data_IF_253227200329
#
_entry.id   IF_253227200329
#
_cell.length_a   1.000
_cell.length_b   1.000
_cell.length_c   1.000
_cell.angle_alpha   90.00
_cell.angle_beta   90.00
_cell.angle_gamma   90.00
#
_symmetry.space_group_name_H-M   'P 1'
#
loop_
_entity.id
_entity.type
_entity.pdbx_description
1 polymer ?
#
# COMPACT_ATOMS: atom_id res chain seq x y z
N UNK A 1 54.74 40.55 -14.31
CA UNK A 1 54.65 39.22 -12.97
C UNK A 1 53.52 39.36 -11.75
N UNK A 2 52.52 38.41 -12.32
CA UNK A 2 50.94 38.59 -11.85
C UNK A 2 50.92 37.71 -10.11
N UNK A 3 51.08 37.94 -9.18
CA UNK A 3 50.94 37.13 -7.83
C UNK A 3 50.04 36.43 -7.60
N UNK A 4 49.72 35.20 -7.47
CA UNK A 4 48.29 34.38 -7.29
C UNK A 4 48.92 34.64 -5.51
N UNK A 5 47.46 34.82 -5.12
CA UNK A 5 47.70 34.80 -3.86
C UNK A 5 46.48 33.43 -3.36
N UNK A 6 47.42 32.32 -2.62
CA UNK A 6 46.79 31.00 -1.75
C UNK A 6 45.45 31.87 -0.98
N UNK A 7 44.69 30.89 -1.37
CA UNK A 7 43.46 30.89 -0.17
C UNK A 7 43.40 29.96 0.28
N UNK A 8 43.49 29.86 1.96
CA UNK A 8 43.57 28.55 2.76
C UNK A 8 41.98 27.81 2.87
N UNK A 9 42.04 26.53 2.55
CA UNK A 9 40.95 25.25 2.94
C UNK A 9 40.41 25.64 4.44
N UNK A 10 38.94 26.69 4.33
CA UNK A 10 38.43 25.96 5.37
C UNK A 10 37.89 24.55 5.34
N UNK A 11 37.76 23.93 6.72
CA UNK A 11 37.63 22.54 7.07
C UNK A 11 35.39 22.79 6.61
N UNK A 12 35.59 21.88 6.09
CA UNK A 12 33.80 21.32 6.59
C UNK A 12 33.88 20.97 7.48
N UNK A 13 32.69 21.31 8.46
CA UNK A 13 32.55 21.26 9.70
C UNK A 13 31.51 20.42 10.28
N UNK A 14 31.41 18.95 10.12
CA UNK A 14 29.91 17.83 10.27
C UNK A 14 29.19 18.59 11.16
N UNK A 15 28.46 18.99 10.82
CA UNK A 15 27.19 19.88 12.04
C UNK A 15 26.16 20.40 10.97
N UNK A 16 25.15 19.85 10.06
CA UNK A 16 23.96 19.95 9.87
C UNK A 16 22.61 18.67 10.30
N UNK A 17 22.64 18.19 11.27
CA UNK A 17 21.56 17.71 12.06
C UNK A 17 21.33 18.03 13.21
N UNK A 18 21.04 19.18 13.92
CA UNK A 18 20.07 19.21 15.23
C UNK A 18 19.27 20.73 14.60
N UNK A 19 18.66 20.56 15.74
CA UNK A 19 17.19 21.30 16.02
C UNK A 19 15.79 21.60 14.79
N UNK A 20 14.93 20.68 15.78
CA UNK A 20 13.58 20.87 15.43
C UNK A 20 13.40 22.25 16.67
N UNK A 21 13.39 23.26 15.81
CA UNK A 21 12.27 24.64 16.65
C UNK A 21 10.77 24.12 16.87
N UNK A 22 10.48 24.80 17.82
CA UNK A 22 9.00 24.17 18.66
C UNK A 22 8.41 25.35 16.97
N UNK A 23 7.42 24.95 16.63
CA UNK A 23 6.09 25.98 15.82
C UNK A 23 5.15 24.49 16.05
N UNK A 24 3.95 24.58 16.72
CA UNK A 24 3.12 23.69 16.35
C UNK A 24 2.89 23.05 15.33
N UNK A 25 3.16 22.18 15.08
CA UNK A 25 3.23 21.19 13.84
C UNK A 25 2.86 19.69 14.38
N UNK A 26 1.57 19.03 13.80
CA UNK A 26 0.96 17.75 13.93
C UNK A 26 2.49 16.94 13.14
N UNK A 27 3.22 16.21 14.11
CA UNK A 27 3.96 15.42 13.35
C UNK A 27 3.30 14.78 12.19
N UNK A 28 2.49 14.11 12.42
CA UNK A 28 1.05 13.69 11.45
C UNK A 28 1.35 14.31 10.08
N UNK A 29 1.55 13.67 9.34
CA UNK A 29 1.46 14.57 7.86
C UNK A 29 1.53 13.61 6.69
N UNK A 30 0.72 13.89 5.40
CA UNK A 30 0.52 12.70 4.47
C UNK A 30 1.63 13.41 2.95
N UNK A 31 2.45 12.40 2.75
CA UNK A 31 3.37 12.89 1.59
C UNK A 31 3.01 11.77 0.31
N UNK A 32 3.06 12.67 -0.77
CA UNK A 32 2.36 11.84 -1.83
C UNK A 32 4.12 12.18 -3.06
N UNK A 33 4.19 11.32 -4.05
CA UNK A 33 4.88 11.22 -4.94
C UNK A 33 4.54 10.30 -6.42
N UNK A 34 4.83 10.72 -7.12
CA UNK A 34 4.09 10.24 -8.43
C UNK A 34 3.38 11.09 -9.55
N UNK A 35 1.97 10.14 -10.41
CA UNK A 35 1.18 10.87 -11.06
C UNK A 35 0.20 11.87 -10.24
N UNK A 36 0.42 13.11 -10.72
CA UNK A 36 -1.04 14.00 -10.01
C UNK A 36 -2.20 14.84 -11.11
N UNK A 37 -2.08 14.12 -12.28
CA UNK A 37 -3.37 14.21 -13.41
C UNK A 37 -4.58 13.99 -12.80
N UNK A 38 -4.25 12.55 -12.66
CA UNK A 38 -5.56 12.15 -12.32
C UNK A 38 -6.47 12.86 -10.77
N UNK A 39 -5.38 13.69 -10.04
CA UNK A 39 -6.36 14.44 -8.73
C UNK A 39 -6.14 13.15 -7.24
N UNK A 40 -5.18 12.32 -7.64
CA UNK A 40 -4.81 11.52 -6.61
C UNK A 40 -4.33 12.06 -5.18
N UNK A 41 -3.76 13.64 -5.20
CA UNK A 41 -3.31 14.21 -4.32
C UNK A 41 -4.34 15.24 -3.53
N UNK A 42 -5.38 15.49 -3.64
CA UNK A 42 -5.90 16.16 -3.19
C UNK A 42 -5.58 17.45 -3.20
N UNK A 43 -4.72 17.63 -4.07
CA UNK A 43 -4.27 19.32 -4.34
C UNK A 43 -4.21 20.33 -6.06
N UNK A 44 -5.62 20.46 -6.22
CA UNK A 44 -5.62 21.05 -7.58
C UNK A 44 -4.77 22.37 -8.31
N UNK A 45 -4.29 22.66 -7.29
CA UNK A 45 -2.64 23.29 -7.95
C UNK A 45 -1.68 22.72 -8.18
N UNK A 46 -1.78 21.24 -8.00
CA UNK A 46 -0.67 20.18 -9.57
C UNK A 46 -1.38 19.98 -10.35
N UNK A 47 -2.55 20.15 -10.75
CA UNK A 47 -3.15 19.80 -12.23
C UNK A 47 -3.79 20.64 -12.60
N UNK A 48 -4.11 21.97 -11.97
CA UNK A 48 -4.59 22.93 -12.98
C UNK A 48 -3.59 23.86 -13.34
N UNK A 49 -2.37 23.75 -12.50
CA UNK A 49 -1.39 24.87 -13.35
C UNK A 49 -0.94 24.46 -14.51
N UNK A 50 -0.81 24.93 -15.65
CA UNK A 50 -0.04 24.77 -16.86
C UNK A 50 1.36 24.76 -16.89
N UNK A 51 1.82 25.18 -15.81
CA UNK A 51 3.15 25.45 -15.75
C UNK A 51 4.04 24.20 -14.81
N UNK A 52 3.38 23.76 -14.29
CA UNK A 52 3.60 22.35 -13.41
C UNK A 52 2.91 20.97 -14.18
N UNK A 53 4.26 20.25 -14.63
CA UNK A 53 4.29 18.65 -15.43
C UNK A 53 3.42 17.90 -13.99
N UNK A 54 2.66 16.63 -15.09
CA UNK A 54 2.00 16.24 -14.43
C UNK A 54 1.94 15.00 -13.37
N UNK A 55 3.41 15.39 -12.91
CA UNK A 55 3.92 14.02 -12.06
C UNK A 55 4.47 15.15 -11.08
N UNK A 56 4.66 14.78 -9.41
CA UNK A 56 5.33 15.16 -8.69
C UNK A 56 6.40 13.96 -7.85
N UNK A 57 7.89 14.45 -8.75
CA UNK A 57 8.88 12.95 -8.43
C UNK A 57 9.59 13.21 -6.77
N UNK A 58 9.44 14.46 -6.38
CA UNK A 58 9.99 14.61 -4.49
C UNK A 58 8.45 14.11 -3.49
N UNK A 59 8.68 14.07 -2.56
CA UNK A 59 7.82 13.90 -1.70
C UNK A 59 7.34 15.60 -0.84
N UNK A 60 6.24 15.22 -1.86
CA UNK A 60 5.15 16.53 -1.64
C UNK A 60 4.30 16.23 -0.31
N UNK A 61 3.93 17.30 0.45
CA UNK A 61 3.49 16.77 1.27
C UNK A 61 1.59 17.56 1.16
N UNK A 62 0.71 16.64 1.46
CA UNK A 62 -0.63 17.14 0.90
C UNK A 62 -1.42 17.84 1.85
N UNK A 63 -1.50 19.41 1.42
CA UNK A 63 -1.58 20.26 2.34
C UNK A 63 -3.51 19.90 2.44
N UNK A 64 -3.94 19.54 2.30
CA UNK A 64 -5.41 19.03 2.00
C UNK A 64 -5.82 18.10 3.41
N UNK A 65 -4.74 16.90 3.95
CA UNK A 65 -4.17 16.44 5.11
C UNK A 65 -4.43 16.84 6.31
N UNK A 66 -3.80 17.72 6.26
CA UNK A 66 -3.60 18.75 7.61
C UNK A 66 -4.79 18.94 8.01
N UNK A 67 -4.59 19.20 9.66
CA UNK A 67 -5.84 18.84 10.46
C UNK A 67 -6.91 18.09 10.32
N UNK A 68 -6.70 16.86 9.58
CA UNK A 68 -7.29 16.05 9.78
C UNK A 68 -7.32 14.88 10.53
N UNK A 69 -5.97 15.04 11.31
CA UNK A 69 -5.76 13.99 11.52
C UNK A 69 -5.32 12.63 11.12
N UNK A 70 -5.05 12.30 9.86
CA UNK A 70 -5.54 11.68 9.23
C UNK A 70 -4.56 10.20 9.91
N UNK A 71 -4.84 9.34 10.11
CA UNK A 71 -4.52 7.65 10.49
C UNK A 71 -4.25 6.50 9.59
N UNK A 72 -4.93 6.49 8.16
CA UNK A 72 -4.91 5.80 7.13
C UNK A 72 -4.67 6.31 5.81
N UNK A 73 -4.22 5.91 5.20
CA UNK A 73 -4.18 6.00 3.83
C UNK A 73 -3.88 4.86 2.45
N UNK A 74 -4.26 4.42 1.85
CA UNK A 74 -4.35 4.00 0.32
C UNK A 74 -4.43 4.16 -0.96
N UNK A 75 -3.65 3.97 -1.45
CA UNK A 75 -3.48 4.41 -3.14
C UNK A 75 -4.05 3.59 -3.92
N UNK A 76 -4.83 3.60 -4.62
CA UNK A 76 -5.57 3.07 -5.39
C UNK A 76 -5.28 2.85 -7.20
N UNK A 77 -5.73 2.73 -8.12
CA UNK A 77 -5.38 3.48 -9.77
C UNK A 77 -5.78 4.17 -9.73
N UNK A 78 -4.83 5.55 -9.76
CA UNK A 78 -5.59 7.20 -10.09
C UNK A 78 -6.17 7.69 -8.78
N UNK A 79 -6.55 7.23 -7.64
CA UNK A 79 -7.13 7.30 -6.64
C UNK A 79 -6.51 6.86 -5.40
N UNK A 80 -6.43 8.09 -4.27
CA UNK A 80 -6.22 7.83 -3.13
C UNK A 80 -7.42 8.10 -2.01
N UNK A 81 -7.55 7.32 -1.21
CA UNK A 81 -7.90 7.26 0.54
C UNK A 81 -7.64 7.76 1.73
N UNK A 82 -7.55 8.67 2.31
CA UNK A 82 -7.52 9.23 3.48
C UNK A 82 -8.51 9.03 4.30
N UNK A 83 -7.90 8.54 5.81
CA UNK A 83 -8.91 8.40 7.15
C UNK A 83 -8.50 9.11 7.83
N UNK A 84 -9.43 9.66 8.88
CA UNK A 84 -9.17 9.60 10.35
C UNK A 84 -9.98 8.93 10.84
N UNK A 85 -10.07 8.83 12.62
CA UNK A 85 -11.11 7.72 12.99
C UNK A 85 -12.31 7.94 12.65
N UNK A 86 -12.62 8.47 12.40
CA UNK A 86 -14.04 9.16 11.99
C UNK A 86 -14.57 9.62 10.98
N UNK A 87 -13.69 10.04 9.56
CA UNK A 87 -14.09 10.64 8.62
C UNK A 87 -13.19 9.54 7.06
N UNK A 88 -14.11 9.45 6.91
CA UNK A 88 -13.42 8.58 5.13
C UNK A 88 -13.46 10.27 4.12
N UNK A 89 -11.91 10.21 3.51
CA UNK A 89 -11.81 11.06 2.38
C UNK A 89 -11.04 10.07 1.04
N UNK A 90 -11.83 11.19 0.09
CA UNK A 90 -11.01 10.55 -1.24
C UNK A 90 -10.75 11.49 -2.21
N UNK A 91 -9.73 11.29 -3.46
CA UNK A 91 -9.91 12.47 -4.44
C UNK A 91 -8.59 11.35 -5.85
N UNK A 92 -9.18 11.70 -6.55
CA UNK A 92 -8.63 11.14 -8.20
C UNK A 92 -10.04 10.16 -8.89
N UNK A 93 -9.60 9.40 -9.30
CA UNK A 93 -10.80 8.73 -10.56
C UNK A 93 -11.51 8.24 -9.40
N UNK A 94 -12.53 8.71 -10.46
CA UNK A 94 -14.17 7.83 -9.57
C UNK A 94 -15.24 7.70 -10.77
N UNK A 95 -14.86 7.41 -12.14
CA UNK A 95 -15.66 6.39 -13.03
C UNK A 95 -16.27 5.64 -12.63
N UNK A 96 -16.14 3.90 -11.44
CA UNK A 96 -16.44 3.87 -10.94
C UNK A 96 -17.12 3.62 -9.53
N UNK A 97 -17.24 4.99 -9.17
CA UNK A 97 -17.41 5.54 -8.09
C UNK A 97 -16.64 4.31 -6.67
N UNK A 98 -15.68 4.61 -6.73
CA UNK A 98 -14.34 3.85 -5.75
C UNK A 98 -14.38 4.89 -4.60
N UNK A 99 -14.53 6.25 -5.09
CA UNK A 99 -14.49 7.44 -3.77
C UNK A 99 -15.89 7.47 -3.21
N UNK A 100 -16.74 6.81 -3.27
CA UNK A 100 -18.45 6.66 -2.46
C UNK A 100 -19.45 6.98 -3.36
N UNK A 101 -19.72 7.42 -4.72
CA UNK A 101 -20.59 7.57 -5.50
C UNK A 101 -20.00 9.48 -5.82
N UNK A 102 -21.12 9.86 -7.38
CA UNK A 102 -21.42 10.84 -7.48
C UNK A 102 -21.76 12.01 -6.21
N UNK A 103 -20.57 12.87 -5.81
CA UNK A 103 -21.32 14.25 -5.15
C UNK A 103 -22.14 15.24 -6.08
N UNK A 104 -23.56 14.70 -6.41
CA UNK A 104 -24.48 15.62 -6.26
C UNK A 104 -24.37 17.18 -5.74
N UNK A 105 -23.80 18.10 -6.45
CA UNK A 105 -23.90 19.35 -5.41
C UNK A 105 -25.01 20.23 -6.54
N UNK A 106 -26.12 20.86 -6.00
CA UNK A 106 -27.10 21.64 -6.82
C UNK A 106 -26.62 22.27 -7.45
N UNK A 107 -25.30 22.65 -8.21
CA UNK A 107 -24.52 23.29 -8.84
C UNK A 107 -23.86 22.62 -10.13
N UNK A 108 -23.83 21.17 -9.93
CA UNK A 108 -23.57 20.14 -11.01
C UNK A 108 -24.38 18.98 -11.11
N UNK A 109 -25.08 19.20 -12.36
CA UNK A 109 -25.87 18.21 -12.89
C UNK A 109 -25.30 16.81 -13.76
N UNK A 110 -23.97 17.06 -13.86
CA UNK A 110 -23.01 15.87 -14.62
C UNK A 110 -22.73 15.18 -13.13
N UNK A 111 -22.47 13.61 -12.87
CA UNK A 111 -21.11 13.39 -12.18
C UNK A 111 -20.21 13.50 -12.20
N UNK A 112 -18.79 13.98 -11.23
CA UNK A 112 -17.77 14.11 -11.53
C UNK A 112 -17.48 13.23 -11.73
N UNK A 113 -16.58 12.52 -12.27
CA UNK A 113 -15.75 10.98 -12.51
C UNK A 113 -14.69 11.44 -12.47
N UNK A 114 -13.95 12.48 -11.99
CA UNK A 114 -12.92 12.92 -11.02
C UNK A 114 -13.13 13.86 -10.12
N UNK A 115 -11.91 13.53 -8.54
CA UNK A 115 -12.04 14.31 -7.94
C UNK A 115 -10.76 15.08 -7.28
N UNK A 116 -10.38 16.52 -8.24
CA UNK A 116 -9.23 17.03 -8.03
C UNK A 116 -8.56 17.35 -7.11
N UNK A 117 -9.80 17.71 -6.17
CA UNK A 117 -9.85 17.63 -4.73
C UNK A 117 -10.13 17.13 -4.28
N UNK A 118 -10.10 17.09 -2.52
CA UNK A 118 -10.21 15.86 -1.75
C UNK A 118 -12.18 15.97 -1.45
N UNK A 119 -12.28 15.13 -1.38
CA UNK A 119 -13.87 14.80 -0.85
C UNK A 119 -14.10 14.14 0.29
N UNK A 120 -14.90 14.49 1.27
CA UNK A 120 -15.36 13.21 2.03
C UNK A 120 -16.18 11.93 1.52
N UNK A 121 -16.09 10.96 1.92
CA UNK A 121 -16.69 9.80 1.13
C UNK A 121 -17.61 9.84 2.02
N UNK A 122 -19.25 9.57 2.08
CA UNK A 122 -20.43 9.14 2.62
C UNK A 122 -20.50 7.90 3.17
N UNK A 123 -20.29 7.46 3.86
CA UNK A 123 -20.39 6.58 4.76
C UNK A 123 -21.69 6.40 5.35
N UNK A 124 -22.40 5.28 6.08
CA UNK A 124 -23.74 5.63 7.15
C UNK A 124 -23.44 6.22 8.01
N UNK A 125 -24.24 7.42 8.93
CA UNK A 125 -23.88 8.00 10.15
C UNK A 125 -23.46 7.31 11.40
N UNK A 126 -23.85 5.98 11.54
CA UNK A 126 -23.36 4.83 12.52
C UNK A 126 -22.23 4.43 12.12
N UNK A 127 -21.24 4.61 11.23
CA UNK A 127 -20.34 3.41 10.39
C UNK A 127 -19.24 3.02 11.78
N UNK A 128 -19.57 3.92 12.71
CA UNK A 128 -18.77 3.70 13.86
C UNK A 128 -17.43 4.26 13.33
N UNK A 129 -15.65 3.86 14.66
CA UNK A 129 -14.62 4.40 14.38
C UNK A 129 -13.47 3.35 12.83
N UNK A 130 -13.18 4.57 12.28
CA UNK A 130 -12.32 3.80 10.66
C UNK A 130 -11.07 3.09 11.84
N UNK A 131 -11.07 1.84 11.32
CA UNK A 131 -10.04 1.09 11.81
C UNK A 131 -9.04 0.48 10.54
N UNK A 132 -9.43 0.29 9.35
CA UNK A 132 -8.26 0.13 7.73
C UNK A 132 -9.18 0.92 6.76
N UNK A 133 -7.93 1.06 6.03
CA UNK A 133 -8.32 1.71 4.39
C UNK A 133 -7.93 0.45 3.67
N UNK A 134 -8.61 -0.16 2.65
CA UNK A 134 -7.90 -0.41 1.27
C UNK A 134 -8.32 -0.09 -0.11
N UNK A 135 -7.73 0.14 -1.22
CA UNK A 135 -7.67 0.48 -2.36
C UNK A 135 -7.18 -0.32 -3.44
N UNK A 136 -8.32 -1.22 -4.19
CA UNK A 136 -7.91 -2.15 -5.29
C UNK A 136 -7.58 -1.25 -6.51
N UNK A 137 -8.22 -1.45 -7.73
CA UNK A 137 -8.12 -1.05 -9.02
C UNK A 137 -9.15 0.00 -9.24
N UNK A 138 -10.20 -0.52 -8.68
CA UNK A 138 -11.85 0.44 -9.30
C UNK A 138 -12.59 0.10 -8.61
N UNK A 139 -12.13 -0.52 -6.94
CA UNK A 139 -13.13 -0.18 -5.76
C UNK A 139 -11.95 0.12 -4.41
N UNK A 140 -13.12 0.01 -3.37
CA UNK A 140 -12.26 0.59 -2.02
C UNK A 140 -13.45 0.29 -0.78
N UNK A 141 -12.17 -0.38 0.14
CA UNK A 141 -12.98 -0.94 1.64
C UNK A 141 -12.27 -0.21 2.63
N UNK A 142 -13.50 -0.17 3.56
CA UNK A 142 -13.35 0.65 4.63
C UNK A 142 -13.67 -0.39 5.72
N UNK A 143 -12.99 -0.45 6.74
CA UNK A 143 -13.05 -1.58 8.03
C UNK A 143 -13.58 -0.42 9.22
N UNK A 144 -14.49 -0.92 9.80
CA UNK A 144 -14.96 0.08 10.83
C UNK A 144 -15.36 -1.09 11.98
N UNK A 145 -15.48 0.10 12.96
CA UNK A 145 -16.01 -1.06 14.42
C UNK A 145 -17.20 -1.57 14.15
N UNK A 146 -18.37 -0.92 12.98
CA UNK A 146 -19.49 -1.58 12.68
C UNK A 146 -19.68 -2.40 11.97
N UNK A 147 -18.59 -2.52 11.33
CA UNK A 147 -18.22 -3.71 10.06
C UNK A 147 -17.62 -3.13 9.23
N UNK A 148 -17.15 -3.97 7.84
CA UNK A 148 -16.40 -3.84 6.14
C UNK A 148 -17.96 -2.65 5.58
N UNK A 149 -17.44 -1.91 5.28
CA UNK A 149 -18.13 -1.29 3.94
C UNK A 149 -17.04 -1.67 2.21
N UNK A 150 -17.60 -2.00 1.29
CA UNK A 150 -16.64 -1.89 0.15
C UNK A 150 -18.10 -1.01 -1.12
N UNK A 151 -17.36 0.24 -1.82
CA UNK A 151 -17.64 0.58 -2.98
C UNK A 151 -17.05 0.88 -3.83
N UNK A 152 -17.73 1.12 -5.28
CA UNK A 152 -16.44 0.78 -6.31
C UNK A 152 -17.60 0.10 -7.82
N UNK A 153 -16.17 -0.34 -8.08
CA UNK A 153 -16.39 -1.31 -9.34
C UNK A 153 -17.09 -2.80 -8.58
N UNK A 154 -18.14 -3.44 -8.86
CA UNK A 154 -18.65 -4.85 -8.01
C UNK A 154 -18.61 -5.88 -9.73
N UNK A 155 -18.07 -5.45 -10.78
CA UNK A 155 -18.33 -6.78 -11.99
C UNK A 155 -17.49 -7.84 -11.47
N UNK A 156 -16.41 -8.13 -10.68
CA UNK A 156 -16.36 -9.23 -10.07
C UNK A 156 -16.82 -9.68 -8.73
N UNK A 157 -17.75 -8.96 -8.67
CA UNK A 157 -18.05 -9.47 -6.67
C UNK A 157 -17.30 -8.83 -5.81
N UNK A 158 -16.36 -7.91 -6.33
CA UNK A 158 -15.37 -7.28 -5.18
C UNK A 158 -15.58 -6.50 -4.33
N UNK A 159 -16.98 -5.93 -4.36
CA UNK A 159 -17.47 -5.01 -3.41
C UNK A 159 -18.47 -6.46 -2.80
N UNK A 160 -18.14 -7.26 -2.60
CA UNK A 160 -18.95 -8.15 -1.81
C UNK A 160 -20.45 -7.91 -1.99
N UNK A 161 -21.21 -7.92 -2.90
CA UNK A 161 -22.65 -8.13 -3.30
C UNK A 161 -22.57 -9.04 -5.48
N UNK A 162 -23.69 -9.61 -5.06
CA UNK A 162 -24.48 -10.09 -6.29
C UNK A 162 -24.12 -9.19 -7.70
N UNK A 163 -22.72 -9.15 -8.16
CA UNK A 163 -22.08 -8.45 -9.27
C UNK A 163 -23.47 -8.25 -10.69
N UNK A 164 -24.06 -9.35 -10.45
CA UNK A 164 -25.58 -9.61 -12.22
C UNK A 164 -26.39 -8.45 -11.63
N UNK A 165 -26.96 -8.39 -9.96
CA UNK A 165 -27.95 -7.17 -9.80
C UNK A 165 -27.10 -6.03 -9.67
N UNK A 166 -26.05 -6.06 -8.94
CA UNK A 166 -25.21 -4.41 -8.79
C UNK A 166 -23.70 -4.81 -9.03
N UNK A 167 -23.58 -3.67 -10.34
CA UNK A 167 -22.03 -3.89 -11.28
C UNK A 167 -21.84 -2.83 -10.38
N UNK A 168 -22.09 -2.13 -10.03
CA UNK A 168 -21.20 -1.02 -8.67
C UNK A 168 -21.90 -0.54 -7.71
N UNK A 169 -20.97 -0.11 -6.63
CA UNK A 169 -21.62 0.20 -5.58
C UNK A 169 -21.25 1.39 -4.94
N UNK A 170 -22.39 2.28 -4.67
CA UNK A 170 -22.08 3.95 -4.31
C UNK A 170 -23.36 4.18 -3.32
N UNK A 171 -22.63 5.39 -3.09
CA UNK A 171 -23.53 6.56 -2.07
C UNK A 171 -24.95 6.98 -3.00
N UNK A 172 -26.13 6.79 -2.27
CA UNK A 172 -27.56 7.67 -3.11
C UNK A 172 -28.07 8.03 -2.11
N UNK A 173 -28.66 9.64 -2.51
CA UNK A 173 -29.95 10.03 -1.61
C UNK A 173 -30.54 9.24 -0.64
N UNK A 174 -31.06 8.25 -1.16
CA UNK A 174 -31.91 7.26 -0.72
C UNK A 174 -31.54 5.79 -0.02
N UNK A 175 -30.03 5.95 -0.34
CA UNK A 175 -29.46 4.71 -0.99
C UNK A 175 -27.97 5.07 0.36
N UNK A 176 -27.59 4.21 1.24
CA UNK A 176 -26.40 4.90 2.00
C UNK A 176 -25.96 3.19 1.84
N UNK A 177 -24.44 3.10 1.49
CA UNK A 177 -23.86 2.58 1.25
C UNK A 177 -23.59 1.31 2.53
N UNK A 178 -24.01 0.05 2.13
CA UNK A 178 -24.57 -0.61 3.25
C UNK A 178 -23.46 -1.67 3.43
N UNK A 179 -23.65 -2.39 4.63
CA UNK A 179 -22.51 -2.88 5.05
C UNK A 179 -22.38 -4.47 4.21
N UNK A 180 -20.92 -5.04 4.03
CA UNK A 180 -20.47 -6.28 3.50
C UNK A 180 -21.00 -7.21 4.39
N UNK A 181 -22.12 -8.25 4.23
CA UNK A 181 -22.08 -9.41 5.01
C UNK A 181 -20.77 -10.78 5.28
N UNK A 182 -20.16 -10.53 6.24
CA UNK A 182 -19.24 -11.59 6.67
C UNK A 182 -19.60 -12.46 7.53
N UNK A 183 -19.78 -13.79 7.60
CA UNK A 183 -20.03 -15.21 8.09
C UNK A 183 -19.00 -15.28 9.16
N UNK A 184 -19.20 -14.26 10.22
CA UNK A 184 -19.06 -14.10 11.07
C UNK A 184 -18.68 -12.51 12.33
N UNK A 185 -18.80 -13.13 13.20
CA UNK A 185 -19.34 -12.18 13.95
C UNK A 185 -18.13 -11.46 14.66
N UNK A 186 -16.43 -12.40 14.66
CA UNK A 186 -15.61 -11.56 15.18
C UNK A 186 -15.14 -10.26 14.23
N UNK A 187 -14.95 -9.64 15.31
CA UNK A 187 -14.28 -7.98 14.96
C UNK A 187 -13.43 -8.30 13.39
N UNK A 188 -13.42 -6.89 12.62
CA UNK A 188 -12.84 -7.03 11.51
C UNK A 188 -10.93 -6.33 12.49
N UNK A 189 -10.09 -6.79 11.77
CA UNK A 189 -8.95 -6.03 12.38
C UNK A 189 -8.24 -5.48 11.35
N UNK A 190 -8.52 -6.05 9.94
CA UNK A 190 -7.61 -5.47 9.03
C UNK A 190 -8.16 -5.71 7.70
N UNK A 191 -8.04 -4.83 6.75
CA UNK A 191 -8.12 -5.07 5.00
C UNK A 191 -7.38 -4.33 4.19
N UNK A 192 -7.33 -5.63 3.18
CA UNK A 192 -6.76 -5.60 2.35
C UNK A 192 -7.74 -5.28 0.77
N UNK A 193 -7.00 -4.53 -0.42
CA UNK A 193 -7.45 -5.35 -1.44
C UNK A 193 -6.10 -5.18 -2.59
N UNK A 194 -6.52 -6.13 -3.63
CA UNK A 194 -5.42 -6.14 -4.71
C UNK A 194 -6.24 -5.69 -5.70
N UNK A 195 -5.71 -5.78 -6.93
CA UNK A 195 -6.75 -5.22 -8.45
C UNK A 195 -7.94 -5.52 -8.54
N UNK A 196 -8.63 -6.72 -8.48
CA UNK A 196 -10.07 -6.99 -8.26
C UNK A 196 -10.34 -7.88 -7.48
N UNK A 197 -9.85 -8.12 -5.90
CA UNK A 197 -10.24 -8.87 -5.06
C UNK A 197 -10.03 -8.43 -3.76
N UNK A 198 -10.76 -8.38 -2.96
CA UNK A 198 -10.87 -7.81 -1.38
C UNK A 198 -10.73 -9.44 -0.47
N UNK A 199 -10.43 -8.58 1.01
CA UNK A 199 -9.68 -9.73 1.83
C UNK A 199 -9.98 -8.54 3.29
N UNK A 200 -10.99 -9.30 4.00
CA UNK A 200 -11.31 -8.87 5.70
C UNK A 200 -10.79 -9.90 6.01
N UNK A 201 -9.77 -9.44 7.10
CA UNK A 201 -9.34 -9.97 8.55
C UNK A 201 -9.63 -10.05 9.61
N UNK A 202 -10.21 -10.82 10.47
CA UNK A 202 -10.72 -10.98 11.67
C UNK A 202 -9.95 -11.18 12.72
N UNK A 203 -10.17 -10.62 14.09
CA UNK A 203 -9.65 -11.04 15.23
C UNK A 203 -8.93 -12.59 15.52
N UNK A 204 -10.30 -12.58 15.27
CA UNK A 204 -9.38 -14.65 15.01
C UNK A 204 -8.53 -15.54 14.51
N UNK A 205 -8.18 -14.44 13.69
CA UNK A 205 -7.72 -14.76 12.64
C UNK A 205 -7.77 -15.07 11.31
N UNK A 206 -9.07 -15.35 11.22
CA UNK A 206 -9.92 -15.89 10.13
C UNK A 206 -9.68 -15.00 8.70
N UNK A 207 -8.61 -14.53 7.79
CA UNK A 207 -8.99 -14.51 6.81
C UNK A 207 -10.59 -14.50 5.61
N UNK A 208 -11.20 -13.65 5.48
CA UNK A 208 -12.55 -13.66 4.13
C UNK A 208 -11.83 -13.15 2.88
N UNK A 209 -11.96 -13.56 1.78
CA UNK A 209 -11.68 -13.66 0.40
C UNK A 209 -13.42 -13.32 -0.29
N UNK A 210 -12.97 -12.00 -1.58
CA UNK A 210 -14.40 -12.36 -2.15
C UNK A 210 -13.78 -11.10 -3.19
N UNK A 211 -14.42 -10.96 -4.56
CA UNK A 211 -13.85 -10.96 -6.02
C UNK A 211 -13.27 -12.18 -6.63
N UNK A 212 -12.96 -11.53 -7.83
CA UNK A 212 -12.19 -12.16 -8.81
C UNK A 212 -11.42 -12.78 -8.11
N UNK A 213 -11.04 -14.31 -9.07
CA UNK A 213 -9.72 -15.62 -8.53
C UNK A 213 -9.47 -15.86 -9.71
N UNK A 214 -9.25 -15.64 -10.31
CA UNK A 214 -8.90 -16.26 -11.92
C UNK A 214 -7.39 -17.15 -11.60
N UNK A 215 -6.21 -16.31 -10.99
CA UNK A 215 -4.70 -16.55 -10.72
C UNK A 215 -5.39 -17.37 -8.89
N UNK A 216 -6.10 -17.67 -8.74
CA UNK A 216 -6.36 -17.88 -7.37
C UNK A 216 -6.12 -17.12 -6.44
N UNK A 217 -6.08 -15.82 -6.87
CA UNK A 217 -5.73 -14.97 -5.35
C UNK A 217 -7.15 -14.51 -4.34
N UNK A 218 -8.20 -15.20 -4.47
CA UNK A 218 -9.13 -15.61 -3.32
C UNK A 218 -8.81 -16.62 -2.25
N UNK A 219 -7.98 -17.34 -2.88
CA UNK A 219 -7.05 -18.37 -1.81
C UNK A 219 -8.15 -19.30 -0.85
N UNK A 220 -9.10 -19.51 -2.21
CA UNK A 220 -10.38 -20.79 -1.22
C UNK A 220 -10.54 -22.07 -1.99
N UNK A 221 -9.35 -22.22 -2.70
CA UNK A 221 -9.28 -23.46 -3.44
C UNK A 221 -10.16 -23.45 -4.92
N UNK A 222 -11.17 -22.42 -5.51
CA UNK A 222 -11.65 -22.19 -6.62
C UNK A 222 -10.80 -20.97 -7.35
N UNK A 223 -11.01 -20.93 -8.90
CA UNK A 223 -11.03 -20.23 -9.54
C UNK A 223 -11.99 -19.34 -9.89
N UNK A 224 -11.71 -18.42 -10.42
CA UNK A 224 -13.00 -17.16 -11.07
C UNK A 224 -14.26 -16.52 -10.15
N UNK A 225 -15.08 -15.93 -10.01
CA UNK A 225 -15.82 -14.98 -9.24
C UNK A 225 -16.20 -15.65 -8.10
N UNK A 226 -15.90 -15.12 -6.65
CA UNK A 226 -16.42 -15.15 -5.54
C UNK A 226 -16.80 -13.84 -4.69
N UNK A 227 -18.29 -13.69 -4.96
CA UNK A 227 -18.53 -12.30 -5.02
C UNK A 227 -18.92 -12.40 -3.22
N UNK A 228 -19.30 -13.34 -2.67
CA UNK A 228 -20.04 -13.71 -1.26
C UNK A 228 -18.68 -13.65 -0.23
N UNK A 229 -18.14 -13.41 0.55
CA UNK A 229 -17.12 -13.33 1.45
C UNK A 229 -17.24 -14.45 1.63
N UNK A 230 -15.72 -15.34 1.32
CA UNK A 230 -15.82 -16.93 1.87
C UNK A 230 -14.31 -17.27 2.48
N UNK A 231 -14.24 -17.96 3.31
CA UNK A 231 -12.73 -17.49 4.42
C UNK A 231 -11.90 -18.64 3.15
N UNK A 232 -10.11 -17.87 3.29
CA UNK A 232 -9.19 -18.50 3.06
C UNK A 232 -8.86 -20.03 3.63
N UNK A 233 -8.47 -20.96 2.37
CA UNK A 233 -8.33 -22.35 3.20
C UNK A 233 -7.14 -22.34 2.99
N UNK A 234 -7.05 -23.55 2.55
CA UNK A 234 -5.87 -24.02 2.60
C UNK A 234 -4.53 -24.02 3.67
N UNK A 235 -3.42 -24.15 3.88
CA UNK A 235 -2.63 -23.74 4.85
C UNK A 235 -2.82 -22.73 6.03
N UNK A 236 -3.41 -22.27 5.38
CA UNK A 236 -4.09 -20.97 6.70
C UNK A 236 -4.82 -21.82 7.83
N UNK A 237 -5.91 -23.00 7.49
CA UNK A 237 -6.81 -23.39 7.97
C UNK A 237 -6.34 -23.67 9.81
N UNK A 238 -6.85 -23.10 10.68
CA UNK A 238 -6.34 -22.90 12.23
C UNK A 238 -5.10 -22.29 12.55
N UNK A 239 -4.51 -21.46 11.66
CA UNK A 239 -3.74 -20.13 11.95
C UNK A 239 -4.12 -18.85 12.34
N UNK A 240 -3.75 -18.78 12.99
CA UNK A 240 -3.79 -17.37 13.74
C UNK A 240 -2.88 -16.07 12.64
N UNK A 241 -3.86 -15.38 11.68
CA UNK A 241 -3.42 -14.93 10.75
C UNK A 241 -3.22 -13.03 11.32
N UNK A 242 -2.32 -12.64 11.33
CA UNK A 242 -1.75 -11.25 11.71
C UNK A 242 -1.87 -10.36 10.65
N UNK A 243 -1.60 -10.53 9.64
CA UNK A 243 -0.93 -9.67 8.34
C UNK A 243 -1.51 -10.63 7.16
N UNK A 244 -2.00 -9.86 6.07
CA UNK A 244 -2.19 -10.07 4.49
C UNK A 244 -1.33 -8.82 4.06
N UNK A 245 -1.00 -9.18 2.67
CA UNK A 245 -0.46 -7.75 1.89
C UNK A 245 -0.27 -8.31 0.44
N UNK A 246 -0.35 -7.82 -0.61
CA UNK A 246 -0.44 -8.05 -1.60
C UNK A 246 -0.65 -7.05 -3.02
N UNK A 247 0.20 -6.67 -3.89
CA UNK A 247 -0.02 -5.64 -4.76
C UNK A 247 -1.02 -5.52 -5.80
N UNK A 248 -0.81 -7.07 -6.44
CA UNK A 248 -1.61 -7.51 -7.51
C UNK A 248 -2.11 -8.83 -6.95
N UNK A 249 -1.64 -9.70 -8.02
CA UNK A 249 -2.26 -11.71 -8.07
C UNK A 249 -1.65 -12.16 -7.22
N UNK A 250 -0.12 -12.11 -6.92
CA UNK A 250 0.58 -12.97 -5.63
C UNK A 250 0.26 -12.12 -4.27
N UNK A 251 -0.28 -12.88 -3.74
CA UNK A 251 -0.37 -12.87 -2.10
C UNK A 251 0.54 -13.51 -0.70
N UNK A 252 1.03 -12.60 0.34
CA UNK A 252 1.34 -13.16 1.62
C UNK A 252 0.78 -12.73 2.72
N UNK A 253 0.55 -13.59 3.47
CA UNK A 253 0.11 -13.44 4.74
C UNK A 253 1.42 -14.03 5.99
N UNK A 254 0.69 -13.70 7.07
CA UNK A 254 1.86 -13.91 8.15
C UNK A 254 0.85 -14.46 9.54
N UNK A 255 0.88 -15.68 9.89
CA UNK A 255 0.57 -16.09 11.08
C UNK A 255 1.58 -15.99 12.35
N UNK A 256 0.72 -16.08 13.58
CA UNK A 256 1.34 -15.71 14.65
C UNK A 256 1.70 -17.13 15.36
N UNK A 257 2.53 -17.83 15.62
CA UNK A 257 2.74 -18.72 16.77
C UNK A 257 2.98 -18.60 18.16
N UNK A 258 1.97 -18.61 19.20
CA UNK A 258 2.61 -18.31 20.43
C UNK A 258 2.99 -16.89 20.53
N UNK A 259 4.18 -16.98 21.20
CA UNK A 259 4.45 -14.86 21.16
C UNK A 259 5.88 -15.30 20.67
N UNK A 260 6.18 -15.96 19.62
CA UNK A 260 7.53 -15.81 18.87
C UNK A 260 7.85 -16.17 17.81
N UNK A 261 6.93 -17.49 17.01
CA UNK A 261 7.02 -17.97 15.29
C UNK A 261 6.43 -17.77 14.79
N UNK A 262 6.72 -16.70 13.80
CA UNK A 262 5.77 -16.40 12.39
C UNK A 262 6.24 -16.81 11.03
N UNK A 263 4.95 -17.56 10.47
CA UNK A 263 5.17 -18.25 9.81
C UNK A 263 4.41 -17.85 8.13
N UNK A 264 4.99 -17.43 7.03
CA UNK A 264 4.52 -17.19 5.98
C UNK A 264 3.99 -17.62 5.14
N UNK A 265 2.78 -17.37 4.66
CA UNK A 265 2.43 -18.25 3.59
C UNK A 265 1.76 -17.61 2.55
N UNK A 266 2.11 -18.00 1.43
CA UNK A 266 1.98 -17.27 -0.22
C UNK A 266 0.63 -18.22 -1.03
N UNK A 267 0.37 -16.97 -1.74
CA UNK A 267 -0.93 -17.93 -3.29
C UNK A 267 -0.76 -17.04 -4.16
N UNK A 268 -1.78 -17.16 -5.38
CA UNK A 268 -2.38 -16.59 -6.28
C UNK A 268 -1.53 -16.79 -7.72
N UNK A 269 -1.17 -15.62 -7.93
CA UNK A 269 -0.45 -15.84 -9.31
C UNK A 269 1.59 -16.31 -9.09
N UNK A 270 1.87 -16.60 -9.79
CA UNK A 270 3.55 -17.69 -9.97
C UNK A 270 3.89 -17.35 -11.36
N UNK A 271 3.88 -16.62 -11.96
CA UNK A 271 4.13 -17.18 -13.84
C UNK A 271 5.95 -16.41 -13.40
N UNK A 272 6.04 -15.69 -12.70
CA UNK A 272 7.51 -14.98 -12.47
C UNK A 272 8.36 -15.70 -11.17
N UNK A 273 7.68 -16.71 -10.86
CA UNK A 273 8.58 -18.07 -9.79
C UNK A 273 8.74 -16.80 -8.22
N UNK A 274 7.55 -16.25 -7.96
CA UNK A 274 7.00 -16.10 -6.63
C UNK A 274 6.87 -16.75 -5.53
N UNK A 275 6.31 -17.86 -6.14
CA UNK A 275 6.16 -19.34 -5.12
C UNK A 275 7.51 -20.37 -6.06
N UNK A 276 8.10 -20.53 -6.54
CA UNK A 276 9.18 -21.43 -6.79
C UNK A 276 9.75 -22.18 -6.35
N UNK A 277 10.17 -22.27 -4.75
CA UNK A 277 10.40 -22.53 -3.78
C UNK A 277 9.26 -23.93 -3.46
N UNK A 278 7.72 -23.77 -3.56
CA UNK A 278 7.02 -24.60 -3.09
C UNK A 278 6.18 -24.79 -3.91
N UNK A 279 5.97 -24.97 -5.24
CA UNK A 279 5.06 -25.31 -6.25
C UNK A 279 5.77 -24.72 -7.69
N UNK A 280 5.72 -25.42 -8.81
CA UNK A 280 5.74 -24.99 -10.50
C UNK A 280 4.49 -24.57 -11.17
N UNK A 281 3.00 -24.74 -10.19
CA UNK A 281 1.52 -24.39 -10.80
C UNK A 281 2.11 -22.71 -10.76
N UNK A 282 1.31 -22.56 -11.85
CA UNK A 282 1.64 -20.75 -12.62
C UNK A 282 0.30 -20.09 -11.72
N UNK A 283 -0.51 -20.45 -11.15
CA UNK A 283 -1.64 -19.73 -10.44
C UNK A 283 -2.69 -20.81 -9.11
N UNK A 284 -1.98 -20.54 -8.24
CA UNK A 284 -1.98 -21.47 -6.89
C UNK A 284 -3.70 -20.77 -6.01
N UNK A 285 -4.76 -21.60 -5.62
CA UNK A 285 -5.47 -20.87 -5.19
C UNK A 285 -5.69 -21.22 -3.80
N UNK A 286 -4.68 -22.28 -3.37
CA UNK A 286 -4.75 -22.53 -1.91
C UNK A 286 -3.34 -21.89 -1.15
N UNK A 287 -3.36 -21.26 0.05
CA UNK A 287 -2.25 -20.61 0.46
C UNK A 287 -1.04 -22.08 1.08
N UNK A 288 0.33 -21.94 0.56
CA UNK A 288 0.98 -22.72 1.00
C UNK A 288 2.17 -22.11 1.86
N UNK A 289 2.52 -22.78 2.65
CA UNK A 289 3.47 -22.45 3.44
C UNK A 289 4.76 -21.90 2.72
N UNK A 290 5.35 -21.16 3.31
CA UNK A 290 6.81 -20.50 2.41
C UNK A 290 8.11 -21.14 3.95
N UNK A 291 8.91 -22.08 3.57
CA UNK A 291 9.89 -23.29 4.32
C UNK A 291 11.13 -22.27 3.86
N UNK A 292 11.54 -21.25 4.05
CA UNK A 292 12.48 -20.05 4.39
C UNK A 292 12.88 -20.41 6.24
N UNK A 293 14.31 -20.37 5.49
CA UNK A 293 14.91 -19.91 6.94
C UNK A 293 15.41 -19.01 7.07
N UNK A 294 14.95 -18.11 7.33
CA UNK A 294 15.25 -16.26 7.06
C UNK A 294 14.74 -15.65 8.76
N UNK A 295 14.40 -16.34 9.82
CA UNK A 295 14.04 -16.17 10.82
C UNK A 295 12.69 -15.59 11.43
N UNK A 296 12.55 -14.81 12.38
CA UNK A 296 10.75 -14.05 12.69
C UNK A 296 10.83 -13.36 11.67
N UNK A 297 9.65 -13.43 10.63
CA UNK A 297 9.18 -12.19 9.47
C UNK A 297 7.93 -11.50 10.30
N UNK A 298 8.70 -10.12 10.55
CA UNK A 298 7.43 -9.39 11.16
C UNK A 298 6.81 -8.22 10.28
N UNK A 299 7.52 -8.38 8.81
CA UNK A 299 6.51 -7.34 7.90
C UNK A 299 6.91 -8.43 6.35
N UNK A 300 5.43 -8.06 5.57
CA UNK A 300 5.81 -8.64 4.02
C UNK A 300 4.97 -8.06 3.41
N UNK A 301 5.53 -8.57 1.83
CA UNK A 301 4.75 -7.48 0.68
C UNK A 301 5.17 -8.23 -0.40
N UNK A 302 3.96 -8.28 -1.65
CA UNK A 302 4.51 -8.73 -3.27
C UNK A 302 4.14 -7.72 -3.56
N UNK A 303 4.67 -7.79 -5.18
CA UNK A 303 5.15 -6.62 -6.38
C UNK A 303 3.89 -7.58 -6.93
N UNK A 304 4.11 -7.16 -8.51
CA UNK A 304 3.55 -7.68 -10.20
C UNK A 304 3.94 -9.14 -9.78
N UNK A 305 5.50 -9.16 -9.87
CA UNK A 305 6.33 -9.73 -9.71
C UNK A 305 7.17 -10.35 -9.04
N UNK A 306 7.38 -10.09 -7.79
CA UNK A 306 8.22 -10.50 -6.85
C UNK A 306 7.68 -10.41 -4.91
N UNK A 307 8.33 -10.86 -4.28
CA UNK A 307 8.24 -10.61 -2.71
C UNK A 307 9.35 -10.22 -1.85
N UNK A 308 8.73 -9.47 -0.71
CA UNK A 308 9.58 -8.66 0.03
C UNK A 308 9.35 -9.11 1.60
N UNK A 309 9.90 -9.48 2.06
CA UNK A 309 10.01 -9.75 3.82
C UNK A 309 10.96 -8.92 4.53
N UNK A 310 10.91 -9.09 5.71
CA UNK A 310 11.47 -8.01 6.81
C UNK A 310 11.46 -9.18 7.92
N UNK A 311 12.82 -9.67 8.91
CA UNK A 311 12.55 -10.39 9.68
C UNK A 311 12.94 -9.54 11.32
N UNK A 312 12.73 -10.07 12.07
CA UNK A 312 12.76 -9.29 13.82
C UNK A 312 14.55 -8.75 13.82
N UNK A 313 14.92 -9.43 13.37
CA UNK A 313 16.34 -8.92 13.43
C UNK A 313 16.98 -7.74 12.81
N UNK A 314 15.86 -7.39 11.95
CA UNK A 314 16.27 -6.00 10.97
C UNK A 314 16.29 -6.34 9.02
N UNK A 315 16.54 -7.90 9.11
CA UNK A 315 17.40 -7.95 7.79
C UNK A 315 15.33 -8.42 6.67
N UNK A 316 16.35 -7.51 5.90
CA UNK A 316 15.62 -7.71 4.47
C UNK A 316 15.55 -8.58 3.80
N UNK A 317 15.20 -8.76 3.08
CA UNK A 317 15.02 -10.12 1.61
C UNK A 317 14.26 -10.34 0.41
N UNK A 318 14.62 -10.44 -0.57
CA UNK A 318 13.70 -9.99 -1.47
C UNK A 318 13.80 -11.23 -2.87
N UNK A 319 12.66 -11.64 -3.18
CA UNK A 319 12.93 -12.77 -4.83
C UNK A 319 12.11 -12.70 -5.66
N UNK A 320 12.11 -13.04 -6.76
CA UNK A 320 11.06 -13.37 -7.70
C UNK A 320 11.51 -12.79 -9.25
N UNK A 321 11.03 -11.47 -9.48
CA UNK A 321 11.55 -11.29 -11.09
C UNK A 321 11.76 -9.87 -11.01
N UNK A 322 12.41 -8.95 -11.77
CA UNK A 322 12.59 -7.69 -12.04
C UNK A 322 13.64 -7.09 -11.43
N UNK A 323 13.23 -5.77 -10.81
CA UNK A 323 14.30 -5.20 -9.90
C UNK A 323 14.15 -5.79 -8.76
N UNK A 324 14.99 -6.40 -8.30
CA UNK A 324 15.02 -6.72 -6.98
C UNK A 324 15.99 -6.08 -6.24
N UNK A 325 16.34 -5.12 -5.91
CA UNK A 325 17.61 -4.17 -5.33
C UNK A 325 18.90 -4.68 -5.40
N UNK A 326 19.34 -5.84 -6.24
CA UNK A 326 20.36 -5.81 -6.23
C UNK A 326 21.53 -5.38 -6.97
N UNK A 327 21.42 -4.37 -7.94
CA UNK A 327 21.81 -3.77 -9.29
C UNK A 327 21.48 -4.17 -10.83
N UNK A 328 22.27 -4.45 -12.02
CA UNK A 328 21.57 -4.61 -13.02
C UNK A 328 21.28 -5.96 -12.88
N UNK A 329 22.68 -6.64 -12.14
CA UNK A 329 22.91 -7.92 -12.73
C UNK A 329 21.96 -9.04 -12.31
N UNK A 330 20.98 -9.06 -11.23
CA UNK A 330 20.60 -9.72 -10.82
C UNK A 330 19.09 -9.50 -10.77
N UNK A 331 18.46 -10.16 -11.67
CA UNK A 331 16.77 -9.63 -12.22
C UNK A 331 15.58 -10.77 -12.02
N UNK A 332 16.17 -11.72 -11.44
CA UNK A 332 15.30 -12.97 -10.97
C UNK A 332 16.16 -13.91 -9.89
N UNK A 333 15.09 -14.40 -8.80
CA UNK A 333 15.23 -15.11 -7.93
C UNK A 333 14.42 -16.01 -7.62
N UNK A 334 14.31 -17.27 -7.31
CA UNK A 334 13.39 -18.14 -6.66
C UNK A 334 13.23 -18.64 -5.34
N UNK A 335 14.58 -17.51 -4.70
CA UNK A 335 14.31 -17.85 -3.36
C UNK A 335 15.22 -16.22 -2.18
N UNK A 336 14.40 -16.33 -1.33
CA UNK A 336 14.40 -15.18 -0.55
C UNK A 336 16.60 -14.79 -0.70
N UNK A 337 16.42 -13.54 -0.93
CA UNK A 337 18.08 -13.17 -0.91
C UNK A 337 18.09 -12.43 0.17
N UNK A 338 19.17 -12.05 0.66
CA UNK A 338 19.63 -11.17 1.65
C UNK A 338 20.18 -9.91 0.96
N UNK A 339 19.47 -8.74 1.23
CA UNK A 339 19.88 -7.28 1.03
C UNK A 339 20.78 -6.83 1.74
N UNK A 340 21.71 -6.63 1.76
CA UNK A 340 23.15 -5.69 2.31
C UNK A 340 22.65 -5.12 3.54
N UNK A 341 22.75 -4.99 4.47
CA UNK A 341 22.50 -3.76 5.89
C UNK A 341 22.48 -2.12 5.42
N UNK A 342 24.22 -2.33 4.98
CA UNK A 342 24.30 -1.18 4.51
C UNK A 342 23.80 -0.53 3.65
N UNK A 343 22.72 -0.57 2.84
CA UNK A 343 21.83 -0.52 1.78
C UNK A 343 20.71 0.54 2.25
N UNK A 344 20.71 0.30 3.93
CA UNK A 344 19.67 0.81 4.64
C UNK A 344 20.18 1.58 5.67
N UNK A 345 21.47 1.79 5.64
CA UNK A 345 21.93 2.72 6.59
C UNK A 345 22.81 4.31 6.27
N UNK A 346 23.16 4.89 7.09
CA UNK A 346 23.98 6.02 6.69
C UNK A 346 24.91 5.70 6.55
N UNK A 347 26.38 6.44 6.13
CA UNK A 347 27.71 6.15 5.74
C UNK A 347 28.31 5.59 6.97
N UNK A 348 27.83 5.70 8.46
CA UNK A 348 28.19 4.80 9.61
C UNK A 348 27.70 3.59 9.65
N UNK A 349 26.60 3.16 9.47
CA UNK A 349 26.38 2.23 9.28
C UNK A 349 24.44 2.40 10.61
N UNK A 350 24.50 3.22 11.05
CA UNK A 350 23.89 3.54 11.92
C UNK A 350 21.99 3.83 11.10
N UNK A 351 21.47 3.09 11.98
CA UNK A 351 20.20 2.54 11.59
C UNK A 351 19.96 1.86 10.41
N UNK A 352 20.72 0.84 9.96
CA UNK A 352 20.76 -0.01 9.25
C UNK A 352 19.26 -1.20 9.05
N UNK A 353 18.32 -1.32 10.30
CA UNK A 353 17.74 -2.52 10.90
C UNK A 353 16.07 -1.98 9.88
N UNK A 354 15.91 -3.10 8.89
CA UNK A 354 14.37 -2.73 8.24
C UNK A 354 13.21 -3.11 9.47
N UNK A 355 12.04 -2.65 9.25
CA UNK A 355 11.18 -3.36 10.95
C UNK A 355 9.89 -2.97 9.53
N UNK A 356 9.82 -2.55 8.65
CA UNK A 356 8.29 -2.83 7.66
C UNK A 356 8.98 -2.57 6.39
N UNK A 357 8.22 -3.33 5.60
CA UNK A 357 8.06 -3.40 3.96
C UNK A 357 7.09 -3.44 3.25
N UNK A 358 7.23 -2.90 2.26
CA UNK A 358 5.77 -2.99 1.23
C UNK A 358 6.00 -3.31 -0.11
N UNK A 359 5.56 -3.83 -1.05
CA UNK A 359 5.26 -4.06 -2.02
C UNK A 359 4.30 -3.00 -3.01
N UNK A 360 4.54 -2.41 -3.99
CA UNK A 360 3.37 -2.09 -4.80
C UNK A 360 3.62 -2.53 -6.23
N UNK A 361 3.43 -1.81 -7.32
CA UNK A 361 3.28 -3.29 -8.53
C UNK A 361 4.26 -3.34 -9.37
N UNK A 362 5.24 -2.44 -9.02
CA UNK A 362 6.77 -3.10 -9.35
C UNK A 362 7.88 -2.13 -8.54
N UNK A 363 6.99 -1.40 -7.91
CA UNK A 363 7.47 -0.99 -6.16
C UNK A 363 8.10 -1.48 -5.14
N UNK A 364 9.39 -1.26 -4.50
CA UNK A 364 9.30 -1.44 -3.45
C UNK A 364 9.75 -0.69 -2.37
N UNK A 365 9.23 -0.78 -1.35
CA UNK A 365 9.88 0.16 -0.01
C UNK A 365 10.22 -0.32 1.05
N UNK A 366 11.55 0.11 1.98
CA UNK A 366 11.38 -0.64 3.51
C UNK A 366 11.60 0.79 4.31
N UNK A 367 10.98 0.76 5.69
CA UNK A 367 11.50 1.48 6.57
C UNK A 367 11.88 1.15 7.55
N UNK A 368 13.19 1.73 7.99
CA UNK A 368 13.88 1.28 9.15
C UNK A 368 13.66 1.68 10.18
N UNK A 369 14.17 0.93 11.68
CA UNK A 369 14.08 0.87 13.13
C UNK A 369 13.80 2.70 13.85
N UNK A 370 14.69 3.83 12.93
CA UNK A 370 14.28 5.04 13.18
C UNK A 370 13.29 5.66 12.40
N UNK A 371 12.62 5.08 11.61
CA UNK A 371 11.85 5.60 10.54
C UNK A 371 11.83 6.04 9.13
N UNK A 372 13.54 5.90 8.58
CA UNK A 372 13.84 6.22 7.50
C UNK A 372 13.46 5.25 6.45
N UNK A 373 13.15 6.17 5.26
CA UNK A 373 12.22 5.67 4.33
C UNK A 373 13.23 5.33 3.25
N UNK A 374 13.65 3.93 2.46
CA UNK A 374 14.35 3.41 1.09
C UNK A 374 13.65 3.08 0.35
N UNK A 375 13.38 2.99 -0.83
CA UNK A 375 12.21 2.87 -1.97
C UNK A 375 13.69 2.51 -3.47
N UNK A 376 12.78 1.63 -3.89
CA UNK A 376 13.97 1.05 -4.99
C UNK A 376 12.51 0.44 -6.05
N UNK A 377 13.17 -0.17 -7.38
CA UNK A 377 11.84 -0.74 -8.45
C UNK A 377 11.96 0.27 -9.37
N UNK A 378 10.98 -0.22 -10.41
CA UNK A 378 10.40 0.49 -11.38
C UNK A 378 9.86 1.98 -10.66
N UNK A 379 10.40 3.30 -11.46
CA UNK A 379 10.00 4.44 -11.10
C UNK A 379 9.40 5.28 -12.01
N UNK A 380 7.64 5.07 -12.30
CA UNK A 380 7.18 5.38 -13.22
C UNK A 380 6.38 6.30 -13.05
N UNK A 381 6.51 7.80 -13.26
CA UNK A 381 6.21 8.80 -13.35
C UNK A 381 6.93 9.71 -11.64
N UNK A 382 7.86 9.14 -11.36
CA UNK A 382 8.51 9.50 -9.68
C UNK A 382 7.81 9.25 -8.71
N UNK A 383 7.14 7.69 -9.20
CA UNK A 383 6.28 7.20 -8.10
C UNK A 383 7.28 7.03 -6.79
N UNK A 384 8.45 6.60 -6.79
CA UNK A 384 9.93 6.16 -5.75
C UNK A 384 10.08 7.63 -5.10
N UNK A 385 9.50 8.60 -5.51
CA UNK A 385 9.85 10.00 -4.53
C UNK A 385 11.40 9.97 -4.43
N UNK A 386 12.38 10.13 -5.91
CA UNK A 386 13.43 10.10 -5.44
C UNK A 386 13.88 11.34 -6.33
N UNK A 387 13.15 12.33 -6.70
CA UNK A 387 13.37 13.34 -7.62
C UNK A 387 13.66 13.43 -9.34
N UNK A 388 13.43 12.48 -9.73
CA UNK A 388 13.48 11.83 -11.02
C UNK A 388 12.59 10.54 -10.91
N UNK A 389 12.61 9.90 -12.15
CA UNK A 389 11.40 8.96 -12.65
C UNK A 389 12.12 7.49 -13.67
N UNK A 390 13.70 7.68 -13.24
CA UNK A 390 14.23 6.72 -13.48
C UNK A 390 14.08 5.57 -12.41
N UNK A 391 14.43 4.14 -13.20
CA UNK A 391 14.31 3.25 -12.24
C UNK A 391 15.41 3.12 -11.40
N UNK A 392 15.22 2.37 -9.97
CA UNK A 392 16.19 2.40 -8.86
C UNK A 392 16.30 1.20 -8.59
N UNK A 393 17.62 0.29 -8.85
CA UNK A 393 18.13 -0.87 -8.81
C UNK A 393 18.53 -1.13 -7.75
N UNK A 394 18.54 -0.56 -6.49
CA UNK A 394 19.20 -0.39 -4.78
C UNK A 394 18.58 0.22 -4.45
N UNK A 395 18.24 -0.02 -3.34
CA UNK A 395 17.61 0.71 -2.08
C UNK A 395 17.75 2.16 -2.00
N UNK A 396 17.47 3.07 -2.27
CA UNK A 396 17.60 5.04 -2.41
C UNK A 396 16.95 4.88 -1.39
N UNK A 397 17.55 6.16 -0.07
CA UNK A 397 17.28 7.01 1.11
C UNK A 397 16.28 8.12 -0.07
N UNK A 398 14.90 8.32 0.77
CA UNK A 398 13.85 8.86 0.67
C UNK A 398 13.47 10.66 1.31
N UNK A 399 14.02 11.45 1.23
CA UNK A 399 14.11 12.43 2.28
C UNK A 399 12.57 13.55 2.56
N UNK A 400 12.10 12.49 3.92
CA UNK A 400 10.91 13.31 4.37
C UNK A 400 11.36 13.62 5.93
N UNK A 401 10.71 14.84 6.17
CA UNK A 401 11.09 15.82 7.15
C UNK A 401 10.84 14.94 8.97
N UNK A 402 9.51 13.82 8.77
CA UNK A 402 9.50 13.09 10.17
C UNK A 402 9.54 11.71 9.62
N UNK A 403 9.43 10.60 10.72
CA UNK A 403 9.72 9.07 10.75
C UNK A 403 8.86 8.37 10.14
N UNK A 404 8.90 7.85 9.13
CA UNK A 404 7.39 7.27 8.06
C UNK A 404 6.79 5.98 9.13
N UNK A 405 5.54 6.27 9.25
CA UNK A 405 4.91 5.31 9.85
C UNK A 405 4.49 4.30 8.96
N UNK A 406 3.74 4.32 7.86
CA UNK A 406 3.58 3.73 6.67
C UNK A 406 3.63 3.91 5.19
N UNK A 407 3.37 3.16 4.40
CA UNK A 407 3.66 3.63 2.82
C UNK A 407 2.13 3.01 2.12
N UNK A 408 2.08 3.01 1.24
CA UNK A 408 1.09 2.42 0.12
C UNK A 408 1.39 3.24 -1.36
N UNK A 409 1.73 2.24 -1.85
CA UNK A 409 2.39 1.91 -2.60
C UNK A 409 1.53 1.56 -4.33
N UNK A 410 0.68 2.65 -4.68
CA UNK A 410 -0.40 2.22 -5.83
C UNK A 410 0.26 2.49 -7.25
N UNK A 411 0.22 1.82 -8.34
CA UNK A 411 0.98 1.71 -9.59
C UNK A 411 1.23 3.11 -10.35
N UNK A 412 0.84 4.09 -9.62
CA UNK A 412 0.99 5.19 -10.93
C UNK A 412 1.44 6.39 -9.65
N UNK A 413 1.32 6.01 -8.26
CA UNK A 413 1.46 7.18 -7.43
C UNK A 413 1.63 6.12 -6.00
N UNK A 414 2.38 6.88 -4.59
CA UNK A 414 3.08 6.38 -3.82
C UNK A 414 2.40 7.76 -2.70
N UNK A 415 2.24 7.14 -1.58
CA UNK A 415 1.66 7.83 0.09
C UNK A 415 2.40 7.39 0.92
N UNK A 416 2.57 8.11 1.87
CA UNK A 416 3.64 8.32 2.99
C UNK A 416 3.31 8.34 3.95
N UNK A 417 2.66 8.21 5.34
CA UNK A 417 1.82 8.91 6.09
C UNK A 417 3.53 8.78 7.77
N UNK A 418 3.85 9.79 7.54
CA UNK A 418 4.23 10.27 9.21
C UNK A 418 3.92 9.75 10.83
N UNK A 419 4.65 9.81 11.14
CA UNK A 419 4.41 9.15 13.14
C UNK A 419 3.09 10.51 13.48
#
# INVERSE_FOLDING_TARGET
MIRVKSVPLQGFSSTVLSRCGRRFNSTRAVYGAGLTASGSFATPSLVLKESRGVTVNKPQRLSYCNKKQIKHIAAGFGFSLFASSDNVYGSGINNYYQLGGPIRTEKHHRSEEWYIGGRKVPLSENCGKILGLAAGRLHSLVATTSGLFAFGNNAHGQCGQNPERRPFIAHAKDNAIQRVELPSDSPIVKVHACLDTSFALLADGTLYAFGLSEDGQAGNGSFGITWQPTAVEGDLKGEKIVSISGSTDTLIALSEKGNSVCDAFAWGQNEYGQLSAITDEMQVNVPRHLPFKVGHIVSAGTTGSSCIIANKEGDCFVWGFQILGFGPSVTTSKVPLHLDRPLFGTATGEDAKVTKVFGGNLMMAAVTASGNLYTWGSNRFGALALGHDKDQLFPFPVYIPNCVKTASLGPDHSLFLTK
#
